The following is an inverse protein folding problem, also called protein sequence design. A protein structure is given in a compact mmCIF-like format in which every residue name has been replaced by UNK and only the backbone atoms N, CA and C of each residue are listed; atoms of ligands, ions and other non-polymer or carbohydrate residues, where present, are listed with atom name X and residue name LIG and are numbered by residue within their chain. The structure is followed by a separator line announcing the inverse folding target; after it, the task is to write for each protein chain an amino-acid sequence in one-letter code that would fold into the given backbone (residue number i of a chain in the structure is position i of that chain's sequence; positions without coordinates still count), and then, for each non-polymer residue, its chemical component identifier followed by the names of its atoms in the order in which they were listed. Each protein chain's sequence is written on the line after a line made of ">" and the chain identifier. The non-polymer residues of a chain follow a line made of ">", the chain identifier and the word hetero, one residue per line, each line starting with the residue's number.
data_IF_318660189081
#
_entry.id   IF_318660189081
#
_cell.length_a   1.000
_cell.length_b   1.000
_cell.length_c   1.000
_cell.angle_alpha   90.00
_cell.angle_beta   90.00
_cell.angle_gamma   90.00
#
_symmetry.space_group_name_H-M   'P 1'
#
loop_
_entity.id
_entity.type
_entity.pdbx_description
1 polymer ?
#
# COMPACT_ATOMS: atom_id res chain seq x y z
N UNK A 1 -0.27 23.15 8.25
CA UNK A 1 0.52 22.56 6.63
C UNK A 1 1.22 21.04 7.16
N UNK A 2 0.68 20.58 7.58
CA UNK A 2 0.67 19.13 8.16
C UNK A 2 0.28 17.82 7.80
N UNK A 3 -0.78 18.14 6.45
CA UNK A 3 -1.15 16.53 5.67
C UNK A 3 -0.13 16.29 4.58
N UNK A 4 0.43 16.66 4.36
CA UNK A 4 1.87 16.10 3.25
C UNK A 4 2.65 15.12 3.49
N UNK A 5 3.38 15.05 5.09
CA UNK A 5 4.43 14.27 5.62
C UNK A 5 3.99 12.89 5.62
N UNK A 6 2.62 12.15 5.57
CA UNK A 6 2.40 11.17 5.42
C UNK A 6 2.38 10.41 3.48
N UNK A 7 2.21 11.54 2.89
CA UNK A 7 2.73 11.25 1.79
C UNK A 7 4.16 11.57 1.11
N UNK A 8 4.84 11.72 1.89
CA UNK A 8 6.23 11.20 1.61
C UNK A 8 7.10 10.07 1.01
N UNK A 9 7.52 9.69 -0.14
CA UNK A 9 7.37 8.68 0.07
C UNK A 9 8.25 7.24 0.99
N UNK A 10 8.83 7.70 1.67
CA UNK A 10 9.68 6.97 2.48
C UNK A 10 8.90 6.86 4.10
N UNK A 11 7.90 8.03 4.10
CA UNK A 11 7.00 7.93 4.96
C UNK A 11 5.94 7.10 4.89
N UNK A 12 5.12 7.11 3.75
CA UNK A 12 4.37 6.05 2.94
C UNK A 12 4.72 4.73 2.91
N UNK A 13 6.18 4.78 2.54
CA UNK A 13 6.39 3.14 2.30
C UNK A 13 6.75 2.53 3.81
N UNK A 14 7.01 3.51 4.97
CA UNK A 14 7.42 2.87 6.32
C UNK A 14 6.19 2.39 6.93
N UNK A 15 5.30 3.43 6.75
CA UNK A 15 3.79 3.10 7.48
C UNK A 15 2.72 2.21 7.05
N UNK A 16 2.92 1.86 5.64
CA UNK A 16 2.23 1.20 4.79
C UNK A 16 2.46 -0.42 4.95
N UNK A 17 4.16 -0.56 5.23
CA UNK A 17 4.57 -1.68 5.80
C UNK A 17 4.39 -2.33 6.92
N UNK A 18 4.47 -1.15 7.91
CA UNK A 18 4.18 -1.81 9.18
C UNK A 18 2.65 -1.71 9.63
N UNK A 19 1.80 -1.18 8.59
CA UNK A 19 0.55 -1.82 8.96
C UNK A 19 0.08 -2.87 8.35
N UNK A 20 0.31 -3.01 6.52
CA UNK A 20 0.58 -4.77 6.27
C UNK A 20 1.35 -6.05 7.15
N UNK A 21 2.49 -5.26 7.98
CA UNK A 21 3.05 -6.43 9.00
C UNK A 21 1.68 -6.89 10.53
N UNK A 22 1.84 -5.73 10.87
CA UNK A 22 0.20 -5.96 11.51
C UNK A 22 -0.67 -7.09 11.54
N UNK A 23 -0.99 -6.31 10.10
CA UNK A 23 -2.81 -7.02 9.49
C UNK A 23 -1.93 -8.38 9.15
N UNK A 24 -1.31 -8.59 8.61
CA UNK A 24 -0.47 -10.06 8.71
C UNK A 24 -0.82 -10.63 9.95
N UNK A 25 0.33 -10.35 10.89
CA UNK A 25 -0.13 -11.49 12.29
C UNK A 25 -1.65 -11.48 12.70
N UNK A 26 -2.16 -10.08 13.00
CA UNK A 26 -4.06 -10.30 12.88
C UNK A 26 -4.88 -11.80 12.06
N UNK A 27 -4.58 -12.12 10.67
CA UNK A 27 -4.79 -12.51 10.27
C UNK A 27 -3.88 -13.92 10.90
N UNK A 28 -3.05 -14.28 11.23
CA UNK A 28 -2.40 -15.25 11.29
C UNK A 28 -3.10 -16.01 13.08
N UNK A 29 -3.43 -15.08 13.33
CA UNK A 29 -3.79 -14.90 14.75
C UNK A 29 -5.01 -15.22 14.82
N UNK A 30 -5.96 -15.40 13.26
CA UNK A 30 -7.50 -15.33 13.60
C UNK A 30 -8.03 -16.51 13.32
N UNK A 31 -8.26 -17.46 14.16
CA UNK A 31 -8.92 -18.85 13.96
C UNK A 31 -10.14 -18.37 13.22
N UNK A 32 -10.44 -19.55 12.57
CA UNK A 32 -12.26 -19.04 12.25
C UNK A 32 -13.12 -19.33 13.50
N UNK A 33 -13.07 -19.61 14.32
CA UNK A 33 -14.23 -19.89 15.60
C UNK A 33 -14.12 -18.56 16.58
N UNK A 34 -13.07 -18.23 16.89
CA UNK A 34 -12.98 -16.90 17.22
C UNK A 34 -13.51 -15.64 16.91
N UNK A 35 -14.51 -15.24 18.10
CA UNK A 35 -15.41 -13.95 17.78
C UNK A 35 -14.77 -12.72 17.06
N UNK A 36 -13.99 -12.59 17.10
CA UNK A 36 -13.25 -11.52 16.59
C UNK A 36 -12.32 -11.20 15.11
N UNK A 37 -12.46 -12.92 14.80
CA UNK A 37 -11.89 -13.51 13.63
C UNK A 37 -12.94 -12.52 12.34
N UNK A 38 -14.49 -12.66 12.83
CA UNK A 38 -15.20 -11.42 10.94
C UNK A 38 -14.76 -10.22 11.54
N UNK A 39 -14.09 -9.85 12.45
CA UNK A 39 -14.17 -8.12 12.60
C UNK A 39 -12.37 -8.27 11.80
N UNK A 40 -11.46 -9.16 12.28
CA UNK A 40 -9.72 -9.29 11.36
C UNK A 40 -10.22 -8.95 9.72
N UNK A 41 -11.14 -10.19 9.59
CA UNK A 41 -11.07 -10.18 8.33
C UNK A 41 -11.72 -8.77 7.34
N UNK A 42 -12.76 -8.04 7.94
CA UNK A 42 -13.48 -7.08 7.20
C UNK A 42 -12.53 -5.86 7.35
N UNK A 43 -11.58 -5.84 8.65
CA UNK A 43 -10.38 -5.10 8.70
C UNK A 43 -9.63 -5.26 7.37
N UNK A 44 -9.01 -6.30 7.78
CA UNK A 44 -7.74 -6.79 6.62
C UNK A 44 -8.35 -7.43 5.06
N UNK A 45 -9.18 -7.64 4.76
CA UNK A 45 -9.83 -7.75 3.04
C UNK A 45 -10.66 -6.55 2.95
N UNK A 46 -11.07 -5.47 3.42
CA UNK A 46 -11.83 -4.52 3.14
C UNK A 46 -11.09 -3.30 3.88
N UNK A 47 -11.34 -3.00 4.90
CA UNK A 47 -11.03 -1.43 5.20
C UNK A 47 -9.70 -1.06 4.75
N UNK A 48 -8.38 -2.15 4.78
CA UNK A 48 -6.96 -1.72 5.03
C UNK A 48 -6.72 -1.74 3.06
N UNK A 49 -7.10 -2.50 2.99
CA UNK A 49 -7.32 -2.36 1.26
C UNK A 49 -7.61 -1.18 0.40
N UNK A 50 -9.02 -0.68 0.64
CA UNK A 50 -9.55 0.48 0.82
C UNK A 50 -8.63 1.78 1.34
N UNK A 51 -7.95 1.54 2.19
CA UNK A 51 -6.94 3.49 2.81
C UNK A 51 -6.36 2.88 1.81
N UNK A 52 -5.06 1.23 1.58
CA UNK A 52 -4.22 1.96 0.97
C UNK A 52 -4.72 2.17 -0.59
N UNK A 53 -5.46 1.56 -1.64
CA UNK A 53 -5.86 2.35 -2.54
C UNK A 53 -6.17 3.59 -2.84
N UNK A 54 -7.02 4.45 -1.65
CA UNK A 54 -6.64 5.85 -1.12
C UNK A 54 -5.19 6.40 -0.87
N UNK A 55 -4.31 5.84 -0.61
CA UNK A 55 -3.06 6.20 -0.53
C UNK A 55 -2.19 6.23 -1.65
N UNK A 56 -2.47 5.17 -2.65
CA UNK A 56 -1.84 4.59 -3.45
C UNK A 56 -2.45 6.16 -4.51
N UNK A 57 -3.86 6.24 -4.44
CA UNK A 57 -4.14 7.09 -5.77
C UNK A 57 -3.62 8.47 -5.50
N UNK A 58 -3.44 8.59 -4.40
CA UNK A 58 -2.74 10.03 -3.87
C UNK A 58 -1.38 10.04 -3.61
N UNK A 59 -0.68 9.43 -3.60
CA UNK A 59 0.83 9.10 -4.87
C UNK A 59 1.14 9.38 -5.90
N UNK A 60 0.22 8.59 -6.57
CA UNK A 60 0.08 8.73 -8.08
C UNK A 60 -0.12 10.29 -8.52
N UNK A 61 -1.04 10.56 -8.11
CA UNK A 61 -1.52 12.25 -8.24
C UNK A 61 -0.52 12.92 -7.66
N UNK A 62 0.33 13.00 -7.05
CA UNK A 62 1.82 13.38 -6.79
C UNK A 62 2.38 13.56 -7.65
N UNK A 63 2.73 11.96 -7.88
CA UNK A 63 3.94 11.51 -8.14
C UNK A 63 3.74 11.06 -9.72
N UNK A 64 2.91 11.30 -10.53
CA UNK A 64 2.60 10.57 -11.88
C UNK A 64 3.40 10.88 -12.97
N UNK A 65 4.24 12.28 -12.85
CA UNK A 65 5.68 12.45 -13.83
C UNK A 65 6.59 11.39 -14.02
N UNK A 66 7.03 10.91 -14.90
CA UNK A 66 8.20 10.07 -14.26
C UNK A 66 8.37 9.46 -15.76
N UNK A 67 10.05 9.32 -16.04
CA UNK A 67 10.47 8.62 -17.42
C UNK A 67 10.36 7.16 -17.40
N UNK A 68 9.58 6.31 -18.15
CA UNK A 68 9.42 4.71 -18.43
C UNK A 68 8.30 4.69 -19.21
N UNK A 69 7.96 3.28 -18.63
CA UNK A 69 6.58 3.22 -19.72
C UNK A 69 6.18 1.52 -19.27
N UNK A 70 5.27 1.06 -19.32
CA UNK A 70 4.85 -0.74 -19.59
C UNK A 70 5.38 -1.18 -20.81
N UNK A 71 5.39 -0.70 -21.79
CA UNK A 71 6.25 -1.95 -22.66
C UNK A 71 6.87 -2.70 -22.65
N UNK A 72 8.07 -2.38 -21.84
CA UNK A 72 9.18 -3.12 -21.58
C UNK A 72 9.63 -3.09 -20.19
N UNK A 73 10.34 -3.89 -19.54
CA UNK A 73 11.07 -4.22 -18.23
C UNK A 73 11.93 -2.84 -17.76
N UNK A 74 12.79 -2.73 -18.44
CA UNK A 74 13.45 -1.65 -18.46
C UNK A 74 12.72 -0.27 -18.30
N UNK A 75 11.61 0.33 -18.83
CA UNK A 75 10.24 1.11 -18.94
C UNK A 75 9.97 0.92 -17.48
N UNK A 76 9.54 -0.30 -17.23
CA UNK A 76 9.45 -0.88 -15.80
C UNK A 76 10.28 0.15 -14.57
N UNK A 77 10.99 -0.54 -14.83
CA UNK A 77 12.11 -0.29 -13.70
C UNK A 77 12.51 1.48 -14.27
N UNK A 78 12.30 2.05 -15.26
CA UNK A 78 12.40 3.71 -15.50
C UNK A 78 11.42 4.49 -13.80
N UNK A 79 10.03 3.66 -14.33
CA UNK A 79 9.35 4.18 -13.35
C UNK A 79 9.25 4.25 -11.99
N UNK A 80 9.84 2.99 -11.61
CA UNK A 80 10.32 2.82 -10.38
C UNK A 80 11.40 3.43 -9.93
N UNK A 81 12.32 4.15 -10.85
CA UNK A 81 13.57 5.18 -10.41
C UNK A 81 13.05 6.37 -9.62
N UNK A 82 11.97 6.71 -9.63
CA UNK A 82 11.04 7.78 -9.15
C UNK A 82 10.82 7.26 -7.42
N UNK A 83 11.19 7.98 -6.33
CA UNK A 83 10.79 7.50 -5.48
C UNK A 83 9.22 7.79 -5.20
N UNK A 84 8.69 8.33 -5.16
CA UNK A 84 7.02 8.55 -5.06
C UNK A 84 6.40 7.62 -5.91
N UNK A 85 7.07 7.45 -7.29
CA UNK A 85 5.90 6.21 -7.95
C UNK A 85 6.74 4.96 -7.91
N UNK A 86 7.43 4.40 -7.32
CA UNK A 86 7.97 3.40 -5.97
C UNK A 86 7.18 3.00 -5.09
N UNK A 87 7.05 4.57 -4.20
CA UNK A 87 5.79 4.33 -2.68
C UNK A 87 4.89 3.68 -3.59
N UNK A 88 4.14 4.65 -4.66
CA UNK A 88 3.20 4.03 -4.86
C UNK A 88 2.40 2.77 -5.37
N UNK A 89 3.20 2.51 -5.87
CA UNK A 89 3.78 0.83 -6.65
C UNK A 89 3.32 -0.22 -5.29
N UNK A 90 4.40 0.10 -4.45
CA UNK A 90 4.30 -0.42 -3.33
C UNK A 90 3.44 -0.65 -2.30
N UNK A 91 2.49 0.33 -2.37
CA UNK A 91 1.50 0.91 -1.83
C UNK A 91 0.40 0.01 -2.30
N UNK A 92 0.23 -0.34 -3.35
CA UNK A 92 -0.56 -0.51 -4.85
C UNK A 92 -0.43 -2.41 -4.61
N UNK A 93 0.63 -2.84 -4.48
CA UNK A 93 1.05 -3.97 -4.00
C UNK A 93 0.24 -4.21 -2.83
N UNK A 94 0.34 -3.87 -1.83
CA UNK A 94 -0.33 -4.06 -0.50
C UNK A 94 -1.54 -3.88 0.02
N UNK A 95 -2.22 -3.42 -1.66
CA UNK A 95 -3.72 -3.05 -1.28
C UNK A 95 -4.34 -4.22 -2.16
N UNK A 96 -3.60 -5.27 -2.27
CA UNK A 96 -4.24 -6.64 -2.56
C UNK A 96 -3.44 -7.85 -2.25
N UNK A 97 -2.73 -7.67 -1.13
CA UNK A 97 -1.71 -8.21 -0.25
C UNK A 97 -2.49 -9.33 1.06
N UNK A 98 -3.45 -8.52 1.32
CA UNK A 98 -4.02 -9.12 2.20
C UNK A 98 -5.92 -9.83 1.86
N UNK A 99 -6.18 -11.23 2.04
CA UNK A 99 -7.25 -11.76 1.75
C UNK A 99 -8.06 -12.10 3.03
#
# INVERSE_FOLDING_TARGET
>A
MTSMHFLHPETAFSWSSSLALLAWLALAFSPPKARWTPGVWRITGRALPVAFGVVYVALLALHWRGEGGFNSLDEVRALFAVPGALAAGWVHYLAFDLF
#
